data_IF_789851515932
#
_entry.id   IF_789851515932
#
_cell.length_a   1.000
_cell.length_b   1.000
_cell.length_c   1.000
_cell.angle_alpha   90.00
_cell.angle_beta   90.00
_cell.angle_gamma   90.00
#
_symmetry.space_group_name_H-M   'P 1'
#
loop_
_entity.id
_entity.type
_entity.pdbx_description
1 polymer ?
#
# COMPACT_ATOMS: atom_id res chain seq x y z
N UNK A 1 8.38 14.39 14.43
CA UNK A 1 8.67 13.26 13.47
C UNK A 1 7.78 11.96 14.11
N UNK A 2 7.13 10.86 13.29
CA UNK A 2 6.42 10.26 14.02
C UNK A 2 7.62 8.63 14.66
N UNK A 3 7.84 8.29 15.25
CA UNK A 3 8.84 7.28 15.54
C UNK A 3 8.24 5.93 14.91
N UNK A 4 7.36 5.53 14.73
CA UNK A 4 6.74 4.73 13.80
C UNK A 4 6.88 4.46 12.03
N UNK A 5 7.20 5.67 11.62
CA UNK A 5 7.35 5.92 10.06
C UNK A 5 8.62 6.06 10.12
N UNK A 6 9.28 6.67 10.73
CA UNK A 6 11.51 6.29 10.47
C UNK A 6 11.19 4.89 10.85
N UNK A 7 10.76 3.73 11.58
CA UNK A 7 11.58 2.42 11.27
C UNK A 7 10.93 1.72 10.04
N UNK A 8 9.77 2.19 9.64
CA UNK A 8 8.59 1.83 8.36
C UNK A 8 9.82 2.07 7.35
N UNK A 9 10.59 3.64 7.40
CA UNK A 9 11.54 3.94 6.14
C UNK A 9 12.49 3.59 6.04
N UNK A 10 13.06 3.06 7.57
CA UNK A 10 14.35 2.19 7.36
C UNK A 10 13.98 1.01 7.29
N UNK A 11 13.07 0.06 7.05
CA UNK A 11 12.93 -1.29 6.55
C UNK A 11 12.58 -1.53 5.17
N UNK A 12 11.79 -0.19 5.18
CA UNK A 12 11.51 -0.36 3.78
C UNK A 12 12.96 0.01 2.57
N UNK A 13 13.40 0.63 3.04
CA UNK A 13 14.85 1.58 2.20
C UNK A 13 15.49 0.03 2.17
N UNK A 14 16.28 -0.71 3.61
CA UNK A 14 16.52 -2.03 3.26
C UNK A 14 16.30 -3.18 2.56
N UNK A 15 14.41 -3.35 2.50
CA UNK A 15 14.03 -4.16 1.05
C UNK A 15 14.58 -3.98 -0.17
N UNK A 16 14.40 -2.50 -0.46
CA UNK A 16 14.37 -1.93 -1.74
C UNK A 16 16.04 -2.03 -2.01
N UNK A 17 16.94 -1.58 -0.83
CA UNK A 17 18.52 -2.05 -0.84
C UNK A 17 18.90 -3.71 -1.75
N UNK A 18 18.25 -4.40 -0.81
CA UNK A 18 18.66 -6.02 -0.74
C UNK A 18 17.73 -6.39 -1.96
N UNK A 19 16.45 -6.10 -2.51
CA UNK A 19 15.93 -6.72 -3.46
C UNK A 19 16.95 -6.32 -5.26
N UNK A 20 17.27 -5.32 -5.02
CA UNK A 20 18.50 -4.37 -6.36
C UNK A 20 19.50 -5.10 -5.87
N UNK A 21 20.06 -5.16 -5.06
CA UNK A 21 21.62 -6.09 -4.82
C UNK A 21 21.28 -7.54 -5.44
N UNK A 22 20.30 -7.95 -4.70
CA UNK A 22 20.19 -9.62 -4.35
C UNK A 22 19.46 -10.45 -5.79
N UNK A 23 18.34 -9.37 -5.85
CA UNK A 23 17.13 -9.62 -6.86
C UNK A 23 16.16 -10.76 -5.31
N UNK A 24 15.97 -10.70 -4.06
CA UNK A 24 15.50 -11.46 -3.40
C UNK A 24 15.77 -10.30 -1.61
N UNK A 25 14.60 -10.74 -1.03
CA UNK A 25 15.27 -10.08 0.52
C UNK A 25 15.70 -11.21 1.74
N UNK A 26 16.24 -10.99 2.56
CA UNK A 26 16.87 -11.64 3.52
C UNK A 26 15.99 -12.09 4.48
N UNK A 27 15.88 -13.07 4.87
CA UNK A 27 15.33 -13.63 5.90
C UNK A 27 15.15 -12.34 7.40
N UNK A 28 16.33 -11.76 7.58
CA UNK A 28 16.85 -10.86 8.58
C UNK A 28 15.76 -9.36 8.52
N UNK A 29 15.92 -8.93 7.29
CA UNK A 29 14.66 -7.82 6.46
C UNK A 29 13.56 -8.60 6.77
N UNK A 30 13.10 -9.45 6.33
CA UNK A 30 11.84 -9.65 6.30
C UNK A 30 11.28 -10.26 7.55
N UNK A 31 11.89 -10.32 8.42
CA UNK A 31 11.69 -10.91 9.88
C UNK A 31 11.55 -9.61 10.76
N UNK A 32 12.91 -8.39 10.64
CA UNK A 32 12.08 -6.88 10.90
C UNK A 32 10.78 -6.49 10.42
N UNK A 33 10.48 -6.86 8.96
CA UNK A 33 9.19 -6.23 8.43
C UNK A 33 7.89 -7.48 9.49
N UNK A 34 8.33 -8.59 9.66
CA UNK A 34 7.31 -9.74 10.02
C UNK A 34 6.84 -8.99 11.92
N UNK A 35 7.66 -8.28 12.46
CA UNK A 35 7.69 -7.64 13.79
C UNK A 35 6.91 -6.60 13.72
N UNK A 36 7.68 -5.55 12.61
CA UNK A 36 6.81 -4.40 12.63
C UNK A 36 5.14 -3.96 12.40
N UNK A 37 5.09 -5.00 11.24
CA UNK A 37 3.18 -5.29 10.80
C UNK A 37 2.63 -6.35 11.48
N UNK A 38 3.29 -7.33 12.14
CA UNK A 38 3.00 -8.53 12.93
C UNK A 38 2.65 -9.46 10.91
N UNK A 39 3.33 -10.68 11.48
CA UNK A 39 3.34 -11.97 10.75
C UNK A 39 2.61 -12.30 9.99
N UNK A 40 1.60 -12.41 10.43
CA UNK A 40 0.05 -12.65 9.71
C UNK A 40 -0.47 -11.58 8.61
N UNK A 41 -0.89 -9.93 9.51
CA UNK A 41 -0.65 -8.99 8.41
C UNK A 41 0.32 -9.15 6.72
N UNK A 42 1.63 -9.06 7.29
CA UNK A 42 2.64 -9.11 6.67
C UNK A 42 2.76 -10.02 5.08
N UNK A 43 2.23 -11.57 5.83
CA UNK A 43 2.05 -12.72 4.59
C UNK A 43 1.21 -12.70 3.79
N UNK A 44 -0.30 -11.84 4.41
CA UNK A 44 -1.18 -11.70 3.93
C UNK A 44 -0.96 -10.40 3.03
N UNK A 45 -0.38 -9.36 2.99
CA UNK A 45 0.23 -8.18 2.29
C UNK A 45 1.46 -9.04 0.94
N UNK A 46 2.01 -9.93 1.36
CA UNK A 46 3.18 -10.49 0.56
C UNK A 46 1.92 -11.22 -0.36
N UNK A 47 0.97 -12.48 -0.06
CA UNK A 47 0.54 -13.03 -0.95
C UNK A 47 -0.66 -12.15 -1.51
N UNK A 48 -1.13 -10.77 -1.48
CA UNK A 48 -1.91 -10.18 -2.48
C UNK A 48 -1.23 -9.50 -3.03
N UNK A 49 -0.03 -9.23 -2.85
CA UNK A 49 1.12 -8.87 -3.89
C UNK A 49 1.58 -10.17 -4.95
N UNK A 50 1.02 -10.90 -4.78
CA UNK A 50 1.71 -12.44 -5.58
C UNK A 50 0.71 -12.51 -6.25
N UNK A 51 -0.64 -12.42 -5.80
CA UNK A 51 -1.82 -12.91 -7.05
C UNK A 51 -2.22 -11.44 -7.87
N UNK A 52 -1.84 -10.22 -7.46
CA UNK A 52 -2.62 -8.81 -8.05
C UNK A 52 -1.78 -9.10 -9.57
N UNK A 53 -2.61 -9.43 -10.31
CA UNK A 53 -1.80 -9.30 -11.64
C UNK A 53 -2.14 -7.88 -12.49
N UNK A 54 -3.18 -6.92 -11.93
CA UNK A 54 -3.59 -5.54 -12.40
C UNK A 54 -3.87 -4.39 -11.17
N UNK A 55 -2.74 -3.32 -11.61
CA UNK A 55 -3.69 -2.47 -10.79
C UNK A 55 -3.89 -1.04 -11.33
N UNK A 56 -4.73 0.12 -10.76
CA UNK A 56 -4.41 1.04 -11.67
C UNK A 56 -4.00 2.46 -10.64
N UNK A 57 -2.87 3.07 -10.85
CA UNK A 57 -2.50 4.25 -10.24
C UNK A 57 -2.78 5.69 -11.05
N UNK A 58 -3.66 6.31 -10.23
CA UNK A 58 -3.64 7.66 -10.18
C UNK A 58 -2.90 8.66 -9.56
N UNK A 59 -2.26 9.22 -10.44
CA UNK A 59 -1.16 10.47 -9.91
C UNK A 59 -1.04 11.89 -10.07
N UNK A 60 -0.67 12.74 -9.82
CA UNK A 60 -0.21 13.90 -9.93
C UNK A 60 1.10 14.16 -10.52
N UNK A 61 1.02 15.16 -11.72
CA UNK A 61 2.25 15.59 -12.10
C UNK A 61 3.11 17.25 -11.38
N UNK A 62 3.20 16.82 -10.34
CA UNK A 62 3.94 17.85 -8.93
C UNK A 62 5.42 17.39 -8.59
N UNK A 63 5.37 18.08 -8.10
CA UNK A 63 7.27 17.86 -7.63
C UNK A 63 6.79 17.21 -6.77
N UNK A 64 6.32 16.94 -5.66
CA UNK A 64 5.81 15.11 -4.87
C UNK A 64 4.53 15.10 -5.35
N UNK A 65 4.73 13.91 -5.89
CA UNK A 65 3.78 13.32 -6.49
C UNK A 65 2.64 13.08 -6.04
N UNK A 66 0.99 13.17 -5.67
CA UNK A 66 0.06 12.24 -4.94
C UNK A 66 0.31 10.93 -5.59
N UNK A 67 -0.23 9.65 -5.10
CA UNK A 67 -0.42 8.09 -5.72
C UNK A 67 -1.32 7.28 -5.18
N UNK A 68 -2.10 7.48 -6.04
CA UNK A 68 -3.90 6.33 -5.14
C UNK A 68 -3.57 5.04 -6.58
N UNK A 69 -3.34 4.49 -5.09
CA UNK A 69 -3.26 3.06 -5.99
C UNK A 69 -4.82 2.28 -6.03
N UNK A 70 -5.39 1.98 -6.92
CA UNK A 70 -6.53 0.70 -6.73
C UNK A 70 -6.15 -0.40 -7.60
N UNK A 71 -6.66 -1.58 -6.44
CA UNK A 71 -6.99 -3.03 -6.40
C UNK A 71 -8.13 -3.27 -7.53
N UNK A 72 -8.20 -3.42 -8.86
CA UNK A 72 -9.47 -4.17 -9.42
C UNK A 72 -10.42 -4.94 -8.53
N UNK A 73 -11.40 -4.84 -8.79
CA UNK A 73 -11.95 -5.17 -8.06
C UNK A 73 -12.46 -6.70 -9.07
N UNK A 74 -12.99 -7.54 -8.80
CA UNK A 74 -13.85 -8.83 -10.04
C UNK A 74 -15.01 -8.50 -9.81
N UNK A 75 -15.90 -9.20 -10.70
CA UNK A 75 -17.49 -9.03 -10.98
C UNK A 75 -18.34 -9.13 -9.54
N UNK A 76 -17.56 -9.35 -8.30
CA UNK A 76 -18.50 -9.48 -7.70
C UNK A 76 -17.77 -8.61 -5.57
N UNK A 77 -17.09 -7.99 -6.36
CA UNK A 77 -15.90 -7.30 -5.38
C UNK A 77 -16.13 -5.79 -5.49
N UNK A 78 -15.61 -4.98 -4.62
CA UNK A 78 -15.45 -3.64 -4.67
C UNK A 78 -14.03 -3.30 -4.46
N UNK A 79 -13.58 -2.09 -5.37
CA UNK A 79 -12.37 -1.85 -5.60
C UNK A 79 -11.83 -1.11 -4.81
N UNK A 80 -10.66 -1.99 -4.08
CA UNK A 80 -9.89 -1.02 -3.27
C UNK A 80 -8.98 0.09 -3.16
N UNK A 81 -9.38 1.10 -3.02
CA UNK A 81 -8.14 2.77 -3.03
C UNK A 81 -7.01 2.31 -2.33
N UNK A 82 -6.05 2.84 -1.93
CA UNK A 82 -4.89 2.48 -1.27
C UNK A 82 -4.02 3.90 -1.17
N UNK A 83 -3.70 4.54 -0.53
CA UNK A 83 -2.55 6.13 -0.52
C UNK A 83 -1.35 5.77 0.57
N UNK A 84 -0.53 4.59 0.09
CA UNK A 84 0.67 4.51 0.95
C UNK A 84 1.24 4.74 1.99
N UNK A 85 1.61 6.72 1.50
CA UNK A 85 2.44 7.60 1.91
C UNK A 85 1.08 7.86 3.13
N UNK A 86 0.14 8.29 3.43
CA UNK A 86 -1.06 8.10 3.96
C UNK A 86 -1.53 6.80 4.92
N UNK A 87 -1.20 6.15 4.57
CA UNK A 87 -1.53 4.75 5.46
C UNK A 87 -2.96 4.89 5.07
N UNK A 88 -3.94 5.26 4.36
CA UNK A 88 -5.03 5.03 4.24
C UNK A 88 -5.36 4.01 2.90
N UNK A 89 -6.65 3.48 3.44
CA UNK A 89 -6.73 2.02 2.23
C UNK A 89 -8.89 2.13 2.52
N UNK A 90 -9.72 2.08 1.68
CA UNK A 90 -11.07 1.62 1.97
C UNK A 90 -11.42 0.39 1.70
N UNK A 91 -10.63 -0.50 1.90
CA UNK A 91 -10.45 -1.79 2.81
C UNK A 91 -11.00 -2.28 4.20
N UNK A 92 -12.19 -3.03 4.24
CA UNK A 92 -12.60 -3.31 5.15
C UNK A 92 -11.52 -3.52 6.73
N UNK A 93 -10.72 -4.24 6.32
CA UNK A 93 -9.67 -4.30 7.04
C UNK A 93 -9.05 -3.02 8.16
N UNK A 94 -9.14 -2.12 7.13
CA UNK A 94 -8.63 -0.74 7.48
C UNK A 94 -9.63 -0.19 8.30
N UNK A 95 -10.66 -0.16 7.99
CA UNK A 95 -11.67 0.45 8.79
C UNK A 95 -11.53 0.32 10.15
N UNK A 96 -11.85 -1.82 10.55
CA UNK A 96 -12.27 -2.68 11.57
C UNK A 96 -10.61 -2.48 12.68
N UNK A 97 -9.77 -2.41 11.86
CA UNK A 97 -8.31 -2.54 12.93
C UNK A 97 -7.68 -1.66 12.63
N UNK A 98 -7.62 -0.74 11.86
CA UNK A 98 -6.42 0.61 11.83
C UNK A 98 -7.18 1.70 12.15
N UNK A 99 -9.09 2.03 11.68
CA UNK A 99 -9.50 3.27 11.98
C UNK A 99 -9.98 3.20 13.63
N UNK A 100 -10.74 1.87 13.48
CA UNK A 100 -11.45 1.60 14.82
C UNK A 100 -11.14 1.17 16.40
N UNK A 101 -10.24 -0.42 15.57
CA UNK A 101 -9.39 -1.36 16.86
C UNK A 101 -7.83 -0.22 17.21
N UNK A 102 -7.94 0.57 16.27
CA UNK A 102 -6.05 0.43 16.37
C UNK A 102 -5.34 -0.42 17.06
N UNK A 103 -5.46 -1.75 16.60
CA UNK A 103 -4.46 -3.14 16.83
C UNK A 103 -3.36 -3.30 15.76
N UNK A 104 -3.42 -2.95 14.51
CA UNK A 104 -2.35 -2.96 13.34
C UNK A 104 -2.15 -1.27 12.97
N UNK A 105 -0.52 -1.19 12.80
CA UNK A 105 0.06 -0.03 11.97
C UNK A 105 -0.59 0.03 10.71
N UNK A 106 -0.78 -0.81 9.55
CA UNK A 106 -1.15 -1.05 8.25
C UNK A 106 -1.98 -2.43 7.75
N UNK A 107 -2.68 -2.04 7.00
CA UNK A 107 -3.23 -2.77 6.52
C UNK A 107 -2.62 -3.54 5.19
N UNK A 108 -3.27 -4.81 4.45
CA UNK A 108 -2.53 -5.75 3.79
C UNK A 108 -2.08 -5.16 2.37
N UNK A 109 -3.41 -4.18 1.75
CA UNK A 109 -3.54 -3.56 0.52
C UNK A 109 -1.90 -2.71 0.63
N UNK A 110 -1.85 -1.81 2.30
CA UNK A 110 -1.05 -0.51 1.88
C UNK A 110 0.72 -1.29 1.53
N UNK A 111 0.37 -2.83 2.75
CA UNK A 111 2.25 -3.24 3.00
C UNK A 111 2.45 -3.65 1.73
N UNK A 112 1.35 -4.30 0.63
CA UNK A 112 1.42 -5.16 -0.70
C UNK A 112 2.16 -3.81 -1.75
N UNK A 113 1.53 -2.36 -1.93
CA UNK A 113 1.75 -1.35 -2.16
C UNK A 113 3.33 -0.78 -2.07
N UNK A 114 3.31 -1.24 -0.87
CA UNK A 114 4.70 -0.42 0.06
C UNK A 114 5.65 -1.35 -0.50
N UNK A 115 5.51 -2.77 -0.68
CA UNK A 115 6.94 -3.72 -1.27
C UNK A 115 6.97 -4.01 -2.49
N UNK A 116 5.50 -3.45 -3.57
CA UNK A 116 5.87 -3.22 -4.61
C UNK A 116 6.67 -2.42 -5.10
N UNK A 117 6.43 -0.76 -4.65
CA UNK A 117 7.05 0.41 -4.66
C UNK A 117 8.78 0.02 -4.62
N UNK A 118 9.08 -0.70 -3.28
CA UNK A 118 10.43 -1.08 -3.45
C UNK A 118 11.10 -2.49 -3.87
N UNK A 119 10.39 -3.63 -4.19
CA UNK A 119 11.11 -4.46 -5.15
C UNK A 119 11.04 -3.69 -6.69
N UNK A 120 12.02 -4.51 -7.16
CA UNK A 120 12.47 -4.02 -8.53
C UNK A 120 11.52 -4.35 -9.20
N UNK A 121 10.69 -2.76 -10.37
CA UNK A 121 10.13 -3.14 -11.59
C UNK A 121 10.01 -4.29 -12.23
N UNK A 122 11.46 -4.67 -12.58
CA UNK A 122 12.05 -6.01 -13.18
C UNK A 122 11.35 -7.43 -13.09
N UNK A 123 11.18 -7.21 -11.85
CA UNK A 123 10.57 -8.89 -11.14
C UNK A 123 9.04 -8.80 -10.91
N UNK A 124 8.51 -7.74 -11.10
CA UNK A 124 6.63 -7.81 -10.67
C UNK A 124 6.15 -7.57 -11.99
N UNK A 125 5.13 -9.19 -12.22
CA UNK A 125 4.72 -9.28 -13.12
C UNK A 125 3.29 -8.98 -13.14
N UNK A 126 3.05 -7.55 -12.11
CA UNK A 126 2.03 -6.79 -12.25
C UNK A 126 1.93 -5.69 -13.58
N UNK A 127 0.99 -5.44 -14.26
CA UNK A 127 0.65 -4.44 -15.22
C UNK A 127 -0.53 -3.35 -14.19
N UNK A 128 0.60 -1.96 -14.69
CA UNK A 128 -0.18 -0.94 -13.60
C UNK A 128 -0.34 0.27 -14.75
N UNK A 129 -1.84 -0.22 -14.92
CA UNK A 129 -2.67 1.15 -15.45
C UNK A 129 -2.30 2.66 -14.97
N UNK A 130 -1.62 3.27 -15.78
CA UNK A 130 -1.56 4.89 -15.02
C UNK A 130 -2.45 6.20 -15.75
N UNK A 131 -2.74 6.57 -14.96
CA UNK A 131 -3.60 7.65 -15.14
C UNK A 131 -3.21 9.12 -14.56
N UNK A 132 -2.75 9.80 -15.17
CA UNK A 132 -2.29 11.39 -14.93
C UNK A 132 -3.48 12.15 -14.91
N UNK A 133 -3.74 12.89 -13.04
CA UNK A 133 -5.11 13.50 -12.74
C UNK A 133 -4.36 14.81 -12.67
N UNK A 134 -5.35 16.08 -12.09
CA UNK A 134 -4.88 17.31 -11.72
C UNK A 134 -5.41 16.71 -10.18
N UNK A 135 -4.49 17.81 -9.64
CA UNK A 135 -4.27 17.89 -8.35
C UNK A 135 -5.79 18.27 -7.12
N UNK A 136 -6.89 18.40 -7.84
CA UNK A 136 -8.07 19.03 -7.55
C UNK A 136 -8.75 17.63 -7.56
N UNK A 137 -9.21 16.89 -8.79
CA UNK A 137 -9.72 15.35 -9.47
C UNK A 137 -9.01 14.82 -8.16
N UNK A 138 -7.71 14.50 -8.05
CA UNK A 138 -7.56 13.24 -6.90
C UNK A 138 -8.07 13.71 -5.39
N UNK A 139 -8.23 15.47 -5.10
CA UNK A 139 -8.13 15.38 -3.53
C UNK A 139 -9.59 15.25 -3.79
N UNK A 140 -10.88 15.48 -4.76
CA UNK A 140 -12.05 15.43 -4.45
C UNK A 140 -12.77 13.81 -4.53
N UNK A 141 -11.81 13.22 -5.09
CA UNK A 141 -11.86 11.49 -5.58
C UNK A 141 -11.58 10.96 -3.76
N UNK A 142 -10.25 12.01 -3.25
CA UNK A 142 -10.02 11.00 -1.26
C UNK A 142 -11.12 11.72 -0.69
N UNK A 143 -11.26 12.91 -1.22
CA UNK A 143 -12.33 13.00 0.36
C UNK A 143 -13.79 11.74 0.11
N UNK A 144 -14.11 11.98 -1.15
CA UNK A 144 -15.28 11.19 -1.62
C UNK A 144 -14.86 9.64 -0.84
N UNK A 145 -13.70 9.15 -1.03
CA UNK A 145 -13.50 7.70 -0.63
C UNK A 145 -13.47 7.79 1.29
N UNK A 146 -13.04 8.80 1.56
CA UNK A 146 -13.14 8.99 2.62
C UNK A 146 -14.45 9.15 3.48
N UNK A 147 -15.23 9.58 3.28
CA UNK A 147 -16.55 9.71 3.52
C UNK A 147 -17.42 8.40 3.01
N UNK A 148 -16.93 7.61 2.08
CA UNK A 148 -17.83 6.33 2.00
C UNK A 148 -16.81 5.55 3.14
N UNK A 149 -15.90 5.52 3.42
CA UNK A 149 -15.15 4.85 4.39
C UNK A 149 -15.43 5.20 6.08
N UNK A 150 -15.21 6.69 6.28
CA UNK A 150 -15.72 7.24 7.51
C UNK A 150 -17.23 7.00 8.01
N UNK A 151 -18.36 7.07 7.16
CA UNK A 151 -19.62 7.20 6.57
C UNK A 151 -20.54 5.51 7.21
N UNK A 152 -21.38 6.02 8.88
CA UNK A 152 -21.97 5.20 8.92
C UNK A 152 -23.11 4.78 8.02
N UNK A 153 -23.64 3.77 7.91
CA UNK A 153 -24.89 3.28 8.77
C UNK A 153 -25.95 4.32 9.19
#
# INVERSE_FOLDING_TARGET
MNYLLSIECTLLADVEKKSNEFKTIDDKTMKGLAYFYGYEILLHGIHLLKNTQRLALYHTNEIIPRRLYQFRANKNQVSVYTLPTSNFCTCTFYKEHILNKQDYFSCPHNIAIKLHEKISKANSDIEIETFEVSHEYLTDKMTKLIEQSCGTE
#
